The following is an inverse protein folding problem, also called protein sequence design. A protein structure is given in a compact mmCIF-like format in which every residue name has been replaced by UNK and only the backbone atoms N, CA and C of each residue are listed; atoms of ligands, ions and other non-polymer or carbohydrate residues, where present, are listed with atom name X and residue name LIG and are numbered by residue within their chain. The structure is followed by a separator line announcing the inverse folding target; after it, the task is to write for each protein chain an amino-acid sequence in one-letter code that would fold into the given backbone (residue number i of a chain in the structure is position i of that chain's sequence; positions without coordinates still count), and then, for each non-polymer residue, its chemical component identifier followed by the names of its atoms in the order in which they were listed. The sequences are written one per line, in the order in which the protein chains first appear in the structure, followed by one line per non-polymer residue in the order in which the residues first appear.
data_IF_243634154450
#
_entry.id   IF_243634154450
#
_cell.length_a   1.000
_cell.length_b   1.000
_cell.length_c   1.000
_cell.angle_alpha   90.00
_cell.angle_beta   90.00
_cell.angle_gamma   90.00
#
_symmetry.space_group_name_H-M   'P 1'
#
loop_
_entity.id
_entity.type
_entity.pdbx_description
1 polymer ?
#
# COMPACT_ATOMS: atom_id res chain seq x y z
N UNK A 1 -9.73 11.03 -11.44
CA UNK A 1 -9.43 9.69 -11.88
C UNK A 1 -8.06 8.84 -11.17
N UNK A 2 -8.04 8.19 -10.97
CA UNK A 2 -6.67 7.59 -10.67
C UNK A 2 -5.60 7.40 -11.67
N UNK A 3 -4.40 7.31 -11.38
CA UNK A 3 -3.57 6.96 -12.42
C UNK A 3 -3.66 5.27 -12.63
N UNK A 4 -2.30 4.92 -13.41
CA UNK A 4 -2.32 3.29 -13.52
C UNK A 4 -1.98 2.39 -12.24
N UNK A 5 -1.31 3.67 -11.44
CA UNK A 5 -0.78 2.40 -10.14
C UNK A 5 -1.45 2.26 -9.06
N UNK A 6 -3.09 3.18 -9.26
CA UNK A 6 -4.25 3.05 -8.27
C UNK A 6 -5.15 2.07 -8.96
N UNK A 7 -5.56 0.98 -7.91
CA UNK A 7 -6.94 0.55 -8.47
C UNK A 7 -8.11 0.48 -7.73
N UNK A 8 -9.01 0.75 -8.02
CA UNK A 8 -10.42 1.24 -7.16
C UNK A 8 -11.66 0.34 -7.39
N UNK A 9 -12.16 0.40 -6.32
CA UNK A 9 -13.83 -0.02 -6.48
C UNK A 9 -14.54 1.05 -5.65
N UNK A 10 -14.76 2.18 -6.51
CA UNK A 10 -15.44 3.21 -5.78
C UNK A 10 -14.82 3.80 -4.10
N UNK A 11 -15.18 4.08 -3.51
CA UNK A 11 -15.00 4.92 -2.46
C UNK A 11 -14.83 3.23 -1.44
N UNK A 12 -14.79 2.04 -1.77
CA UNK A 12 -14.78 1.25 -0.96
C UNK A 12 -13.18 0.73 -0.23
N UNK A 13 -13.00 -0.09 -1.89
CA UNK A 13 -11.52 -0.54 -1.43
C UNK A 13 -10.77 0.36 -2.49
N UNK A 14 -9.22 0.68 -2.20
CA UNK A 14 -8.23 1.08 -3.13
C UNK A 14 -6.62 0.28 -2.66
N UNK A 15 -6.40 -0.40 -4.09
CA UNK A 15 -5.04 -1.22 -3.93
C UNK A 15 -3.97 0.48 -4.69
N UNK A 16 -2.87 0.39 -3.39
CA UNK A 16 -1.68 1.49 -4.17
C UNK A 16 -0.76 0.21 -4.25
N UNK A 17 -0.03 0.64 -5.01
CA UNK A 17 1.24 0.01 -5.78
C UNK A 17 1.99 0.31 -5.67
N UNK A 18 3.34 -0.01 -5.33
CA UNK A 18 4.47 0.08 -4.74
C UNK A 18 5.49 -0.93 -5.51
N UNK A 19 6.39 -0.14 -6.29
CA UNK A 19 7.08 -1.18 -7.13
C UNK A 19 8.68 -0.96 -6.33
N UNK A 20 8.43 -1.83 -5.22
CA UNK A 20 9.55 -1.62 -4.11
C UNK A 20 9.74 -0.58 -3.15
N UNK A 21 10.73 -1.17 -2.50
CA UNK A 21 11.24 -0.29 -0.91
C UNK A 21 11.74 0.79 -1.24
N UNK A 22 12.21 0.82 -2.31
CA UNK A 22 12.92 2.72 -3.04
C UNK A 22 11.69 3.67 -3.25
N UNK A 23 11.00 2.83 -3.65
CA UNK A 23 9.39 3.61 -3.95
C UNK A 23 8.87 4.29 -2.68
N UNK A 24 8.88 3.22 -1.94
CA UNK A 24 7.89 3.55 -0.31
C UNK A 24 8.94 4.26 0.66
N UNK A 25 10.32 3.99 0.62
CA UNK A 25 11.10 4.93 0.82
C UNK A 25 10.73 6.23 0.55
N UNK A 26 10.65 6.49 -0.47
CA UNK A 26 10.68 8.14 -1.33
C UNK A 26 9.02 8.65 -0.60
N UNK A 27 8.30 7.85 -0.84
CA UNK A 27 6.99 8.40 -0.21
C UNK A 27 6.90 8.49 1.58
N UNK A 28 8.25 7.87 1.74
CA UNK A 28 7.82 8.26 3.80
C UNK A 28 8.99 9.53 3.62
N UNK A 29 9.61 10.00 2.52
CA UNK A 29 10.74 10.80 3.23
C UNK A 29 10.72 11.83 2.38
N UNK A 30 11.25 11.85 1.08
CA UNK A 30 11.13 13.19 0.08
C UNK A 30 9.29 14.00 0.11
N UNK A 31 8.10 12.82 -0.04
CA UNK A 31 7.07 13.08 -0.16
C UNK A 31 5.91 12.76 0.66
N UNK A 32 6.64 12.79 2.42
CA UNK A 32 5.85 11.95 2.63
C UNK A 32 4.93 12.95 3.61
N UNK A 33 4.63 14.43 3.00
CA UNK A 33 3.54 15.24 3.28
C UNK A 33 2.58 15.04 2.52
N UNK A 34 2.73 14.83 1.20
CA UNK A 34 1.49 14.36 0.09
C UNK A 34 1.38 12.81 0.48
N UNK A 35 2.05 11.87 1.05
CA UNK A 35 1.48 10.71 1.30
C UNK A 35 0.61 10.37 2.24
N UNK A 36 1.04 11.15 3.23
CA UNK A 36 0.15 11.57 4.84
C UNK A 36 -1.40 11.98 4.46
N UNK A 37 -1.50 13.24 3.59
CA UNK A 37 -2.67 13.89 2.44
C UNK A 37 -3.40 12.68 2.06
N UNK A 38 -2.56 11.98 1.23
CA UNK A 38 -3.67 10.70 0.60
C UNK A 38 -3.89 9.92 1.57
N UNK A 39 -3.59 9.63 2.17
CA UNK A 39 -3.78 8.45 3.06
C UNK A 39 -4.97 8.90 4.46
N UNK A 40 -4.81 10.33 4.94
CA UNK A 40 -6.01 11.02 5.32
C UNK A 40 -7.47 11.12 4.76
N UNK A 41 -6.92 11.42 3.32
CA UNK A 41 -8.20 11.28 2.41
C UNK A 41 -9.12 10.10 2.70
N UNK A 42 -8.35 9.34 2.16
CA UNK A 42 -8.93 7.39 2.40
C UNK A 42 -9.36 7.29 3.44
N UNK A 43 -8.55 7.27 4.56
CA UNK A 43 -9.17 7.22 6.07
C UNK A 43 -10.51 8.11 6.19
N UNK A 44 -10.59 9.68 5.83
CA UNK A 44 -11.81 10.03 5.82
C UNK A 44 -13.17 9.94 5.44
N UNK A 45 -12.73 8.83 3.93
CA UNK A 45 -13.76 8.81 3.46
C UNK A 45 -14.17 6.83 3.51
N UNK A 46 -13.67 6.41 4.82
CA UNK A 46 -13.75 4.91 5.13
C UNK A 46 -13.46 4.47 4.08
N UNK A 47 -12.48 4.00 3.23
CA UNK A 47 -12.27 3.16 2.37
C UNK A 47 -10.84 2.53 2.57
N UNK A 48 -11.38 1.26 2.24
CA UNK A 48 -10.34 -0.28 2.46
C UNK A 48 -9.18 0.02 1.69
N UNK A 49 -7.91 0.45 2.66
CA UNK A 49 -6.46 0.22 1.49
C UNK A 49 -5.95 -0.90 1.53
N UNK A 50 -5.41 -1.48 0.43
CA UNK A 50 -4.24 -2.42 0.84
C UNK A 50 -3.15 -1.72 -0.39
N UNK A 51 -1.97 -1.86 0.88
CA UNK A 51 -0.53 -0.92 0.19
C UNK A 51 0.05 -2.39 -0.37
N UNK A 52 0.43 -2.95 -2.05
CA UNK A 52 0.98 -3.71 -2.14
C UNK A 52 2.36 -3.70 -2.60
N UNK A 53 3.57 -3.63 -2.31
CA UNK A 53 4.49 -3.77 -2.11
C UNK A 53 5.72 -4.40 -3.31
N UNK A 54 6.01 -4.50 -4.59
CA UNK A 54 6.46 -5.53 -5.19
C UNK A 54 7.94 -5.95 -4.85
N UNK A 55 7.83 -7.07 -5.27
CA UNK A 55 9.70 -7.62 -4.97
C UNK A 55 10.49 -6.68 -3.88
N UNK A 56 9.98 -7.32 -2.84
CA UNK A 56 10.05 -7.10 -1.49
C UNK A 56 9.85 -8.05 -0.32
N UNK A 57 10.25 -7.74 0.54
CA UNK A 57 9.50 -8.36 2.00
C UNK A 57 9.63 -7.91 3.11
N UNK A 58 9.59 -8.43 4.27
CA UNK A 58 9.44 -7.39 5.75
C UNK A 58 11.26 -7.82 6.40
N UNK A 59 11.61 -9.13 5.70
CA UNK A 59 13.19 -9.30 5.87
C UNK A 59 13.70 -8.51 5.00
N UNK A 60 13.68 -8.35 3.95
CA UNK A 60 14.36 -7.10 3.64
C UNK A 60 14.04 -5.66 3.77
N UNK A 61 13.28 -5.54 4.62
CA UNK A 61 12.59 -3.96 4.83
C UNK A 61 13.58 -3.91 6.60
N UNK A 62 13.55 -5.18 7.14
CA UNK A 62 14.41 -4.98 8.29
C UNK A 62 15.67 -4.75 8.25
N UNK A 63 16.58 -5.60 7.24
CA UNK A 63 17.82 -5.87 6.96
C UNK A 63 18.80 -4.76 5.97
N UNK A 64 17.59 -3.75 5.55
CA UNK A 64 17.69 -2.50 4.62
C UNK A 64 18.18 -2.52 3.40
N UNK A 65 17.80 -3.88 2.94
CA UNK A 65 18.34 -4.57 1.64
C UNK A 65 17.08 -3.39 0.20
N UNK A 66 17.77 -1.89 0.13
CA UNK A 66 16.94 -1.23 -0.27
C UNK A 66 17.92 -0.14 -0.42
N UNK A 67 18.07 0.45 -1.63
CA UNK A 67 18.84 1.97 -1.84
C UNK A 67 18.87 3.10 -1.14
N UNK A 68 17.78 3.90 -1.13
CA UNK A 68 17.92 4.89 0.03
C UNK A 68 18.16 5.13 1.03
N UNK A 69 18.57 6.40 1.29
CA UNK A 69 19.00 6.22 2.86
C UNK A 69 18.11 6.39 4.17
N UNK A 70 17.06 5.56 3.97
CA UNK A 70 16.00 5.73 4.58
C UNK A 70 16.73 4.30 5.81
N UNK A 71 16.50 4.54 7.30
CA UNK A 71 17.02 3.63 8.23
C UNK A 71 16.55 2.58 8.31
N UNK A 72 16.70 1.22 8.39
CA UNK A 72 15.62 0.20 8.44
C UNK A 72 14.27 0.12 9.85
N UNK A 73 14.87 0.95 10.95
CA UNK A 73 14.10 1.17 11.91
C UNK A 73 13.19 2.44 11.68
N UNK A 74 13.47 2.89 10.84
CA UNK A 74 12.96 4.86 10.62
C UNK A 74 11.67 3.80 9.21
N UNK A 75 12.05 2.91 8.52
CA UNK A 75 11.10 2.30 7.66
C UNK A 75 10.15 1.59 7.95
N UNK A 76 10.46 0.60 8.49
CA UNK A 76 9.11 -0.26 9.79
C UNK A 76 8.86 0.38 10.96
N UNK A 77 8.85 1.52 11.51
CA UNK A 77 7.88 2.42 11.94
C UNK A 77 7.17 3.13 11.16
N UNK A 78 7.48 3.26 9.91
CA UNK A 78 6.93 4.03 9.56
C UNK A 78 5.65 3.04 8.41
N UNK A 79 6.13 2.15 8.18
CA UNK A 79 4.91 0.93 7.73
C UNK A 79 4.21 0.64 8.71
N UNK A 80 4.82 0.11 10.25
CA UNK A 80 3.47 -0.01 11.02
C UNK A 80 2.72 0.93 11.31
N UNK A 81 3.40 1.98 11.26
CA UNK A 81 2.27 3.34 11.61
C UNK A 81 1.41 3.33 10.57
N UNK A 82 1.27 3.18 9.21
CA UNK A 82 0.30 3.06 8.55
C UNK A 82 -0.37 2.25 8.56
N UNK A 83 0.08 0.83 8.90
CA UNK A 83 -1.11 -0.26 9.28
C UNK A 83 -1.56 0.13 10.54
N UNK A 84 -1.71 0.88 11.39
CA UNK A 84 -2.03 1.27 13.02
C UNK A 84 -3.13 2.31 12.78
N UNK A 85 -2.38 3.13 11.98
CA UNK A 85 -3.13 4.96 11.77
C UNK A 85 -4.31 4.37 10.73
N UNK A 86 -3.76 3.58 9.55
CA UNK A 86 -4.82 4.01 8.33
C UNK A 86 -5.61 2.84 8.11
N UNK A 87 -5.24 1.68 9.28
CA UNK A 87 -5.61 0.73 8.96
C UNK A 87 -5.24 -0.51 7.17
N UNK A 88 -3.94 0.49 7.02
CA UNK A 88 -3.48 -0.12 5.49
C UNK A 88 -2.82 -1.75 6.02
N UNK A 89 -3.41 -2.41 4.71
CA UNK A 89 -3.39 -3.92 4.79
C UNK A 89 -2.23 -4.03 3.60
N UNK A 90 -0.80 -4.24 3.91
CA UNK A 90 0.42 -4.14 3.68
C UNK A 90 0.95 -5.66 3.06
N UNK A 91 1.22 -5.59 1.76
CA UNK A 91 1.21 -6.95 1.46
C UNK A 91 2.56 -6.92 0.29
N UNK A 92 3.49 -8.28 0.54
CA UNK A 92 4.11 -8.28 -0.64
C UNK A 92 3.84 -9.25 -1.64
N UNK A 93 4.59 -9.37 -2.42
CA UNK A 93 3.85 -9.92 -3.58
C UNK A 93 5.62 -9.30 -4.85
N UNK A 94 5.74 -10.44 -5.99
CA UNK A 94 6.78 -10.37 -6.52
C UNK A 94 5.77 -9.49 -7.89
N UNK A 95 6.29 -8.73 -8.54
CA UNK A 95 5.73 -7.71 -9.66
C UNK A 95 5.14 -8.36 -10.75
N UNK A 96 5.41 -9.73 -10.96
CA UNK A 96 4.52 -10.74 -12.05
C UNK A 96 3.47 -11.17 -11.14
N UNK A 97 3.40 -11.46 -9.57
CA UNK A 97 1.98 -12.14 -9.62
C UNK A 97 1.38 -10.78 -9.03
N UNK A 98 1.49 -9.22 -9.11
CA UNK A 98 1.05 -8.26 -8.61
C UNK A 98 -0.73 -8.10 -9.38
N UNK A 99 -0.98 -8.24 -10.81
CA UNK A 99 -2.03 -7.90 -11.58
C UNK A 99 -3.02 -9.37 -11.14
N UNK A 100 -2.55 -10.31 -10.93
CA UNK A 100 -3.45 -11.38 -10.61
C UNK A 100 -3.96 -11.25 -9.66
N UNK A 101 -3.08 -10.74 -8.45
CA UNK A 101 -3.55 -11.26 -7.28
C UNK A 101 -4.29 -9.36 -7.08
N UNK A 102 -4.01 -8.24 -7.56
CA UNK A 102 -4.69 -7.07 -7.52
C UNK A 102 -6.34 -7.90 -7.78
N UNK A 103 -6.37 -8.37 -8.83
CA UNK A 103 -7.71 -8.52 -9.49
C UNK A 103 -8.51 -9.73 -8.53
N UNK A 104 -7.78 -10.72 -7.76
CA UNK A 104 -8.49 -11.52 -7.01
C UNK A 104 -8.79 -10.91 -5.98
N UNK A 105 -8.34 -9.64 -5.43
CA UNK A 105 -8.75 -8.74 -4.07
C UNK A 105 -9.87 -8.07 -4.46
N UNK A 106 -9.88 -7.51 -5.59
CA UNK A 106 -10.93 -6.61 -6.07
C UNK A 106 -12.28 -7.34 -6.22
N UNK A 107 -12.13 -8.60 -6.75
CA UNK A 107 -13.23 -9.65 -7.10
C UNK A 107 -13.78 -9.95 -5.93
N UNK A 108 -12.63 -10.50 -5.10
CA UNK A 108 -13.82 -10.68 -3.73
C UNK A 108 -13.89 -9.66 -3.10
N UNK A 109 -13.39 -8.11 -3.01
CA UNK A 109 -14.39 -7.30 -1.90
C UNK A 109 -15.25 -7.24 -2.72
N UNK A 110 -15.46 -7.08 -4.19
CA UNK A 110 -16.59 -6.77 -4.54
C UNK A 110 -17.85 -7.70 -4.18
N UNK A 111 -17.61 -9.10 -4.61
CA UNK A 111 -18.36 -10.04 -4.19
C UNK A 111 -18.52 -10.22 -2.43
N UNK A 112 -18.37 -10.18 -1.29
CA UNK A 112 -18.73 -9.73 -0.32
C UNK A 112 -19.32 -8.20 0.29
N UNK A 113 -18.97 -7.23 -0.58
CA UNK A 113 -19.58 -5.98 -0.47
C UNK A 113 -21.01 -6.36 -1.11
N UNK A 114 -21.42 -7.15 -2.12
CA UNK A 114 -22.57 -6.96 -2.64
C UNK A 114 -23.60 -7.85 -2.15
N UNK A 115 -22.79 -9.31 -1.05
CA UNK A 115 -23.66 -10.31 -0.87
C UNK A 115 -24.16 -9.36 0.97
N UNK A 116 -23.30 -8.85 1.58
CA UNK A 116 -23.86 -7.51 2.45
C UNK A 116 -24.45 -6.70 2.04
N UNK A 117 -25.27 -6.40 1.28
CA UNK A 117 -26.56 -5.58 0.68
C UNK A 117 -27.62 -6.19 1.12
#
# INVERSE_FOLDING_TARGET
MPNGEVLEFKEYVVIERKQGLTEICGNFCQNRDRFIREFERIKKAGTKVYLIIEDASWESAYNGKYRPNMHPKSLIASLTAWMARYDAHIIFCKSETFPRLARDILYREAKEFLQNM
#
